data_IF_013813277799
#
_entry.id   IF_013813277799
#
_cell.length_a   1.000
_cell.length_b   1.000
_cell.length_c   1.000
_cell.angle_alpha   90.00
_cell.angle_beta   90.00
_cell.angle_gamma   90.00
#
_symmetry.space_group_name_H-M   'P 1'
#
loop_
_entity.id
_entity.type
_entity.pdbx_description
1 polymer ?
#
# COMPACT_ATOMS: atom_id res chain seq x y z
N UNK A 1 -0.37 -33.70 -26.68
CA UNK A 1 -0.55 -33.21 -25.73
C UNK A 1 -2.05 -32.12 -25.91
N UNK A 2 -2.69 -32.25 -25.23
CA UNK A 2 -4.11 -31.44 -25.69
C UNK A 2 -3.81 -29.94 -24.81
N UNK A 3 -4.40 -29.27 -25.67
CA UNK A 3 -4.64 -28.22 -25.06
C UNK A 3 -5.38 -27.55 -24.15
N UNK A 4 -6.10 -27.60 -23.01
CA UNK A 4 -6.60 -27.01 -22.16
C UNK A 4 -7.36 -25.91 -22.54
N UNK A 5 -9.15 -26.12 -22.69
CA UNK A 5 -9.77 -25.08 -23.22
C UNK A 5 -9.92 -23.96 -22.24
N UNK A 6 -9.52 -23.09 -21.85
CA UNK A 6 -9.28 -21.92 -20.50
C UNK A 6 -10.92 -21.56 -20.58
N UNK A 7 -11.67 -21.63 -21.61
CA UNK A 7 -12.74 -20.60 -21.68
C UNK A 7 -14.68 -21.29 -21.31
N UNK A 8 -14.27 -22.39 -20.93
CA UNK A 8 -15.31 -22.90 -20.53
C UNK A 8 -15.20 -23.73 -18.75
N UNK A 9 -16.03 -22.80 -17.94
CA UNK A 9 -15.79 -22.93 -16.64
C UNK A 9 -17.08 -22.79 -15.96
N UNK A 10 -17.66 -23.11 -14.83
CA UNK A 10 -18.98 -23.11 -14.21
C UNK A 10 -19.62 -22.29 -13.98
N UNK A 11 -20.55 -21.51 -13.99
CA UNK A 11 -21.17 -19.93 -13.33
C UNK A 11 -20.45 -20.12 -11.87
N UNK A 12 -20.35 -21.07 -11.11
CA UNK A 12 -20.27 -20.99 -9.61
C UNK A 12 -18.64 -20.34 -9.70
N UNK A 13 -18.04 -20.41 -10.58
CA UNK A 13 -16.50 -20.16 -10.90
C UNK A 13 -15.86 -18.97 -10.51
N UNK A 14 -17.02 -17.96 -11.33
CA UNK A 14 -16.84 -16.19 -11.93
C UNK A 14 -16.76 -15.73 -10.31
N UNK A 15 -17.66 -15.99 -9.34
CA UNK A 15 -17.47 -15.38 -7.88
C UNK A 15 -16.07 -15.27 -7.29
N UNK A 16 -15.70 -17.55 -7.30
CA UNK A 16 -14.08 -17.11 -6.76
C UNK A 16 -13.02 -16.49 -7.65
N UNK A 17 -13.16 -16.26 -8.82
CA UNK A 17 -12.61 -15.21 -9.47
C UNK A 17 -12.83 -14.11 -9.14
N UNK A 18 -13.48 -13.74 -9.31
CA UNK A 18 -14.11 -11.83 -8.48
C UNK A 18 -13.21 -11.89 -6.97
N UNK A 19 -14.02 -12.40 -6.00
CA UNK A 19 -12.98 -12.28 -4.94
C UNK A 19 -11.48 -11.88 -4.89
N UNK A 20 -11.06 -13.77 -5.38
CA UNK A 20 -9.20 -13.70 -5.84
C UNK A 20 -8.77 -12.96 -6.11
N UNK A 21 -9.29 -12.30 -7.32
CA UNK A 21 -8.58 -10.71 -8.04
C UNK A 21 -8.80 -10.07 -7.34
N UNK A 22 -10.00 -9.54 -6.74
CA UNK A 22 -9.77 -8.18 -5.47
C UNK A 22 -8.90 -8.51 -4.86
N UNK A 23 -8.77 -9.71 -4.21
CA UNK A 23 -7.83 -9.61 -3.32
C UNK A 23 -6.59 -9.66 -3.15
N UNK A 24 -6.08 -10.45 -4.08
CA UNK A 24 -4.77 -9.93 -5.18
C UNK A 24 -4.43 -8.61 -5.35
N UNK A 25 -5.16 -7.88 -6.26
CA UNK A 25 -4.92 -6.31 -6.37
C UNK A 25 -5.19 -5.79 -5.30
N UNK A 26 -5.98 -5.95 -4.42
CA UNK A 26 -6.24 -5.29 -2.96
C UNK A 26 -4.73 -4.96 -1.95
N UNK A 27 -3.81 -6.91 -1.65
CA UNK A 27 -3.02 -6.96 -1.48
C UNK A 27 -1.72 -6.30 -2.28
N UNK A 28 -1.66 -6.67 -3.07
CA UNK A 28 -0.16 -5.64 -4.01
C UNK A 28 -0.60 -4.45 -3.97
N UNK A 29 -2.10 -3.34 -4.74
CA UNK A 29 -1.80 -2.23 -3.97
C UNK A 29 -1.27 -1.32 -2.09
N UNK A 30 -1.83 -2.73 -1.83
CA UNK A 30 -1.66 -2.23 0.03
C UNK A 30 -0.30 -2.11 0.24
N UNK A 31 0.13 -2.98 -0.61
CA UNK A 31 2.04 -3.73 -0.19
C UNK A 31 2.74 -2.13 -1.00
N UNK A 32 2.23 -1.93 -2.09
CA UNK A 32 2.94 -1.20 -2.99
C UNK A 32 2.91 0.82 -2.50
N UNK A 33 1.37 0.35 -1.37
CA UNK A 33 1.59 1.92 -0.77
C UNK A 33 2.35 1.78 0.37
N UNK A 34 2.10 0.79 1.19
CA UNK A 34 3.50 0.79 2.57
C UNK A 34 4.80 0.97 2.07
N UNK A 35 5.20 0.50 0.82
CA UNK A 35 6.37 0.62 0.09
C UNK A 35 7.09 1.94 -0.28
N UNK A 36 6.12 2.86 -0.36
CA UNK A 36 5.92 4.46 -0.64
C UNK A 36 5.29 5.11 0.31
N UNK A 37 4.86 4.77 1.77
CA UNK A 37 4.38 5.46 2.81
C UNK A 37 5.09 6.12 3.42
N UNK A 38 5.08 7.31 4.09
CA UNK A 38 5.58 8.11 5.27
C UNK A 38 6.19 7.21 6.25
N UNK A 39 6.56 6.26 6.32
CA UNK A 39 7.61 5.34 7.47
C UNK A 39 8.56 6.29 8.41
N UNK A 40 8.02 6.38 9.65
CA UNK A 40 9.65 6.63 10.70
C UNK A 40 10.74 6.26 9.80
N UNK A 41 11.59 6.87 9.30
CA UNK A 41 12.44 6.55 8.59
C UNK A 41 13.95 6.85 9.83
N UNK A 42 14.48 5.88 10.17
CA UNK A 42 15.68 6.34 10.48
C UNK A 42 16.86 6.97 9.67
N UNK A 43 17.49 8.19 9.99
CA UNK A 43 18.24 8.39 9.26
C UNK A 43 19.23 9.16 10.20
N UNK A 44 20.76 9.25 9.78
CA UNK A 44 22.32 10.04 11.06
C UNK A 44 21.68 10.72 11.62
N UNK A 45 20.94 12.05 11.51
CA UNK A 45 20.27 13.01 11.93
C UNK A 45 19.49 12.83 13.04
N UNK A 46 18.29 11.61 12.93
CA UNK A 46 17.24 11.61 14.06
C UNK A 46 17.57 10.06 14.58
N UNK A 47 18.29 9.82 15.79
CA UNK A 47 18.23 9.46 16.71
C UNK A 47 17.25 8.60 17.44
N UNK A 48 15.70 9.28 16.80
CA UNK A 48 14.34 8.96 17.59
C UNK A 48 13.88 9.24 16.84
N UNK A 49 13.08 8.71 15.31
CA UNK A 49 12.07 9.17 14.61
C UNK A 49 11.05 8.93 14.88
N UNK A 50 10.73 8.27 16.22
CA UNK A 50 8.88 8.36 17.00
C UNK A 50 8.67 9.30 17.91
N UNK A 51 9.75 9.89 17.89
CA UNK A 51 9.65 11.53 19.31
C UNK A 51 9.15 12.74 18.10
N UNK A 52 9.37 12.62 16.79
CA UNK A 52 9.39 13.57 16.24
C UNK A 52 8.00 13.68 14.68
N UNK A 53 7.05 13.65 14.45
CA UNK A 53 5.99 14.11 13.75
C UNK A 53 5.89 15.17 13.51
N UNK A 54 6.43 16.18 12.86
CA UNK A 54 5.85 17.72 12.34
C UNK A 54 4.26 18.28 12.31
N UNK A 55 3.95 18.77 12.93
CA UNK A 55 2.47 19.33 12.71
C UNK A 55 2.27 19.40 11.38
N UNK A 56 0.86 18.87 11.25
CA UNK A 56 0.35 18.47 9.93
C UNK A 56 0.95 17.47 8.69
N UNK A 57 1.70 16.66 9.59
CA UNK A 57 1.99 15.23 8.67
C UNK A 57 1.93 14.18 9.73
N UNK A 58 1.30 12.79 9.14
CA UNK A 58 0.60 11.61 10.07
C UNK A 58 1.02 10.53 9.27
N UNK A 59 1.58 9.56 9.61
CA UNK A 59 1.73 8.60 9.31
C UNK A 59 0.60 7.18 9.15
N UNK A 60 -0.60 7.78 9.52
CA UNK A 60 -1.57 6.96 9.64
C UNK A 60 -2.43 6.82 8.14
N UNK A 61 -2.58 5.80 8.23
CA UNK A 61 -3.30 5.30 6.37
C UNK A 61 -4.46 6.57 6.17
N UNK A 62 -5.53 7.06 7.25
CA UNK A 62 -6.53 8.33 6.66
C UNK A 62 -6.41 8.93 7.87
N UNK A 63 -6.70 10.25 7.31
CA UNK A 63 -7.12 11.28 8.53
C UNK A 63 -8.24 11.77 8.44
N UNK A 64 -9.79 11.32 9.04
CA UNK A 64 -10.85 11.63 8.86
C UNK A 64 -10.92 13.43 8.59
N UNK A 65 -9.73 14.15 9.39
CA UNK A 65 -10.05 15.58 9.21
C UNK A 65 -9.42 16.06 7.92
N UNK A 66 -8.89 15.26 7.46
CA UNK A 66 -8.05 15.91 5.74
C UNK A 66 -6.95 16.95 6.01
N UNK A 67 -6.46 17.18 6.74
CA UNK A 67 -5.07 17.53 6.95
C UNK A 67 -3.58 16.73 6.47
N UNK A 68 -3.94 16.49 5.27
CA UNK A 68 -2.81 16.34 4.93
C UNK A 68 -1.63 17.28 3.93
N UNK A 69 -0.96 17.61 4.71
CA UNK A 69 0.09 18.71 4.06
C UNK A 69 1.18 18.30 3.20
N UNK A 70 1.38 17.05 3.04
CA UNK A 70 2.43 16.79 1.82
C UNK A 70 2.85 15.37 2.56
N UNK A 71 4.12 15.19 2.59
CA UNK A 71 4.78 13.89 2.38
C UNK A 71 5.97 14.46 3.14
N UNK A 72 6.36 13.64 4.38
CA UNK A 72 7.07 14.27 5.49
C UNK A 72 8.39 13.88 5.15
N UNK A 73 8.88 13.06 4.21
CA UNK A 73 10.16 12.62 4.14
C UNK A 73 10.20 12.27 2.00
N UNK A 74 11.59 13.30 2.19
CA UNK A 74 11.50 13.16 0.40
C UNK A 74 13.05 11.64 0.50
N UNK A 75 12.97 10.73 0.20
CA UNK A 75 14.33 10.13 0.08
C UNK A 75 15.46 10.88 -0.54
N UNK A 76 16.28 11.33 0.30
CA UNK A 76 17.65 11.90 -0.69
C UNK A 76 18.22 10.77 -1.24
N UNK A 77 18.58 11.42 -2.62
CA UNK A 77 19.46 10.01 -3.59
C UNK A 77 20.66 10.25 -2.91
N UNK A 78 21.73 9.15 -3.22
CA UNK A 78 22.47 9.42 -2.93
C UNK A 78 23.42 9.60 -3.83
#
# INVERSE_FOLDING_TARGET
MGMYTLTKVPVCVYPIFAIMGVAVTGASWYVSRLARSQDVVWNRRNQSPFLDVPQGFTVKLMDPNGSFNGQFYKRERL
#
